data_IF_495739164425
#
_entry.id   IF_495739164425
#
_cell.length_a   1.000
_cell.length_b   1.000
_cell.length_c   1.000
_cell.angle_alpha   90.00
_cell.angle_beta   90.00
_cell.angle_gamma   90.00
#
_symmetry.space_group_name_H-M   'P 1'
#
loop_
_entity.id
_entity.type
_entity.pdbx_description
1 polymer ?
#
# COMPACT_ATOMS: atom_id res chain seq x y z
N UNK A 1 -22.56 38.82 32.56
CA UNK A 1 -23.38 37.26 31.95
C UNK A 1 -22.75 37.39 30.40
N UNK A 2 -22.38 36.34 29.83
CA UNK A 2 -21.93 35.89 28.63
C UNK A 2 -20.64 35.11 29.14
N UNK A 3 -20.38 34.26 29.70
CA UNK A 3 -19.52 33.32 30.00
C UNK A 3 -19.91 31.95 29.26
N UNK A 4 -19.64 32.34 27.84
CA UNK A 4 -20.29 30.91 26.92
C UNK A 4 -19.39 29.41 27.50
N UNK A 5 -18.44 29.91 27.96
CA UNK A 5 -16.72 28.72 28.37
C UNK A 5 -17.92 27.93 29.69
N UNK A 6 -18.38 28.57 30.73
CA UNK A 6 -18.68 28.18 31.93
C UNK A 6 -20.51 27.38 31.28
N UNK A 7 -20.87 28.13 30.54
CA UNK A 7 -22.35 27.71 30.55
C UNK A 7 -21.68 25.86 29.10
N UNK A 8 -21.10 25.92 28.36
CA UNK A 8 -20.50 24.52 28.13
C UNK A 8 -20.18 23.42 28.62
N UNK A 9 -19.51 23.94 29.92
CA UNK A 9 -19.19 23.14 30.94
C UNK A 9 -20.21 22.37 31.97
N UNK A 10 -21.14 23.57 32.23
CA UNK A 10 -21.92 23.18 32.69
C UNK A 10 -23.26 22.01 31.98
N UNK A 11 -23.37 22.35 30.83
CA UNK A 11 -24.26 21.60 30.01
C UNK A 11 -23.62 19.86 29.53
N UNK A 12 -22.43 19.70 29.67
CA UNK A 12 -21.25 18.44 29.59
C UNK A 12 -21.62 17.77 31.01
N UNK A 13 -21.47 18.70 31.96
CA UNK A 13 -21.85 17.75 33.30
C UNK A 13 -23.32 17.87 33.62
N UNK A 14 -24.30 18.34 33.29
CA UNK A 14 -25.33 17.92 33.33
C UNK A 14 -26.03 16.89 32.38
N UNK A 15 -25.15 16.48 31.17
CA UNK A 15 -25.40 15.42 29.78
C UNK A 15 -26.19 16.08 28.58
N UNK A 16 -26.38 17.25 29.03
CA UNK A 16 -26.77 17.92 28.18
C UNK A 16 -26.12 18.25 26.37
N UNK A 17 -25.62 17.46 26.11
CA UNK A 17 -23.97 17.33 24.83
C UNK A 17 -24.70 18.25 23.78
N UNK A 18 -25.86 18.36 23.50
CA UNK A 18 -26.22 18.76 22.18
C UNK A 18 -26.25 20.16 22.03
N UNK A 19 -26.49 20.48 22.83
CA UNK A 19 -26.67 21.96 23.78
C UNK A 19 -25.51 22.53 24.13
N UNK A 20 -24.36 22.03 24.78
CA UNK A 20 -23.01 22.16 25.21
C UNK A 20 -22.76 22.22 23.54
N UNK A 21 -22.38 21.39 22.58
CA UNK A 21 -22.27 22.12 21.54
C UNK A 21 -22.68 23.45 20.62
N UNK A 22 -24.57 23.41 20.44
CA UNK A 22 -24.95 24.71 20.42
C UNK A 22 -24.56 25.81 20.44
N UNK A 23 -24.17 25.64 21.71
CA UNK A 23 -23.41 27.11 22.82
C UNK A 23 -21.77 27.31 22.03
N UNK A 24 -21.34 25.93 21.99
CA UNK A 24 -19.78 26.29 21.57
C UNK A 24 -19.56 26.78 20.31
N UNK A 25 -20.61 26.77 19.30
CA UNK A 25 -20.45 27.07 18.10
C UNK A 25 -20.62 28.79 18.14
N UNK A 26 -21.36 29.15 18.95
CA UNK A 26 -21.27 31.22 19.40
C UNK A 26 -20.02 31.31 19.69
N UNK A 27 -19.67 30.56 20.38
CA UNK A 27 -18.15 30.89 21.34
C UNK A 27 -16.58 31.18 20.56
N UNK A 28 -16.58 30.96 19.24
CA UNK A 28 -15.37 30.61 18.79
C UNK A 28 -14.75 29.64 18.38
N UNK A 29 -13.64 29.61 17.75
CA UNK A 29 -13.48 28.10 16.88
C UNK A 29 -12.55 27.33 17.79
N UNK A 30 -12.21 27.90 19.58
CA UNK A 30 -11.26 27.43 20.64
C UNK A 30 -11.85 26.82 21.27
N UNK A 31 -13.83 27.45 21.58
CA UNK A 31 -14.29 26.68 22.47
C UNK A 31 -14.85 25.58 21.60
N UNK A 32 -15.11 25.49 20.36
CA UNK A 32 -15.70 24.90 19.77
C UNK A 32 -15.05 23.29 19.37
N UNK A 33 -13.52 23.38 19.23
CA UNK A 33 -12.72 22.44 19.32
C UNK A 33 -12.57 21.69 20.72
N UNK A 34 -12.80 22.51 21.55
CA UNK A 34 -12.54 22.01 22.57
C UNK A 34 -13.72 20.88 23.47
N UNK A 35 -15.37 21.71 23.05
CA UNK A 35 -16.34 21.25 22.96
C UNK A 35 -16.32 19.67 22.35
N UNK A 36 -15.90 19.92 20.66
CA UNK A 36 -16.16 18.53 20.33
C UNK A 36 -15.32 17.16 20.91
N UNK A 37 -13.86 18.28 20.91
CA UNK A 37 -13.15 16.99 21.47
C UNK A 37 -13.59 16.48 22.71
N UNK A 38 -14.22 17.40 23.37
CA UNK A 38 -14.90 16.37 25.24
C UNK A 38 -15.96 15.52 24.27
N UNK A 39 -16.86 16.09 23.46
CA UNK A 39 -17.64 15.67 23.04
C UNK A 39 -17.20 14.06 22.40
N UNK A 40 -16.65 13.65 21.65
CA UNK A 40 -16.23 12.77 21.00
C UNK A 40 -15.20 12.36 22.07
N UNK A 41 -15.07 12.21 23.20
CA UNK A 41 -14.17 11.56 23.90
C UNK A 41 -15.35 10.83 25.05
N UNK A 42 -16.26 11.26 25.39
CA UNK A 42 -17.31 10.91 25.96
C UNK A 42 -18.13 9.99 25.65
N UNK A 43 -18.27 9.66 23.78
CA UNK A 43 -18.50 8.91 22.84
C UNK A 43 -18.26 7.73 22.72
N UNK A 44 -18.53 6.61 22.92
CA UNK A 44 -17.97 5.04 22.88
C UNK A 44 -17.94 4.74 21.90
N UNK A 45 -18.73 5.47 20.48
CA UNK A 45 -19.30 4.81 19.49
C UNK A 45 -17.89 4.91 18.71
N UNK A 46 -17.83 3.89 17.98
CA UNK A 46 -16.57 3.70 16.86
C UNK A 46 -16.51 4.37 16.04
N UNK A 47 -17.70 4.45 15.22
CA UNK A 47 -18.16 5.91 14.58
C UNK A 47 -17.83 6.82 13.96
N UNK A 48 -18.23 7.38 15.63
CA UNK A 48 -17.98 8.79 16.30
C UNK A 48 -16.57 8.59 16.16
N UNK A 49 -15.86 7.92 16.61
CA UNK A 49 -13.79 7.81 16.99
C UNK A 49 -13.93 7.77 15.83
N UNK A 50 -13.99 7.14 14.62
CA UNK A 50 -13.50 7.32 13.33
C UNK A 50 -13.93 8.88 12.62
N UNK A 51 -15.24 9.33 12.96
CA UNK A 51 -15.27 10.72 12.13
C UNK A 51 -14.49 11.56 12.99
N UNK A 52 -13.67 11.40 14.06
CA UNK A 52 -13.54 12.01 15.36
C UNK A 52 -11.83 12.57 14.31
N UNK A 53 -11.39 10.87 14.34
CA UNK A 53 -10.04 11.16 13.76
C UNK A 53 -9.94 11.59 12.50
N UNK A 54 -10.94 11.82 11.88
CA UNK A 54 -10.85 12.36 9.97
C UNK A 54 -11.12 13.74 10.42
N UNK A 55 -11.90 14.42 11.09
CA UNK A 55 -12.21 15.58 11.80
C UNK A 55 -10.68 16.25 12.21
N UNK A 56 -9.98 15.75 13.14
CA UNK A 56 -8.99 16.03 13.28
C UNK A 56 -7.58 15.86 12.68
N UNK A 57 -7.89 15.27 11.66
CA UNK A 57 -6.86 14.68 10.38
C UNK A 57 -5.79 13.47 11.24
N UNK A 58 -6.22 12.83 12.11
CA UNK A 58 -5.05 11.82 12.97
C UNK A 58 -5.10 10.43 12.66
N UNK A 59 -4.93 10.23 11.16
CA UNK A 59 -5.21 9.10 10.80
C UNK A 59 -4.51 7.63 11.20
N UNK A 60 -3.35 7.96 12.03
CA UNK A 60 -2.46 7.04 12.28
C UNK A 60 -2.81 6.37 13.52
N UNK A 61 -3.47 7.04 14.62
CA UNK A 61 -4.41 6.79 15.58
C UNK A 61 -5.59 5.90 14.79
N UNK A 62 -5.94 6.59 13.67
CA UNK A 62 -7.14 5.57 13.30
C UNK A 62 -7.10 4.15 12.91
N UNK A 63 -5.75 3.89 12.00
CA UNK A 63 -5.42 2.85 11.57
C UNK A 63 -5.40 1.90 13.00
N UNK A 64 -4.12 2.51 13.85
CA UNK A 64 -3.86 1.66 14.92
C UNK A 64 -5.07 0.97 15.63
N UNK A 65 -6.31 2.14 15.46
CA UNK A 65 -7.47 1.43 16.52
C UNK A 65 -8.29 0.98 15.69
N UNK A 66 -8.01 1.21 14.08
CA UNK A 66 -9.33 0.12 13.45
C UNK A 66 -9.84 -1.13 13.49
N UNK A 67 -11.31 -1.66 13.69
CA UNK A 67 -11.66 -2.91 13.52
C UNK A 67 -10.87 -3.54 12.02
N UNK A 68 -10.33 -4.61 12.26
CA UNK A 68 -9.48 -5.71 10.95
C UNK A 68 -10.17 -6.06 10.46
N UNK A 69 -12.01 -6.65 11.21
CA UNK A 69 -12.53 -7.22 10.08
C UNK A 69 -13.30 -6.32 9.60
N UNK A 70 -13.32 -4.98 9.36
CA UNK A 70 -13.85 -4.36 8.65
C UNK A 70 -12.77 -2.94 7.94
N UNK A 71 -11.34 -3.90 7.53
CA UNK A 71 -10.41 -3.38 6.95
C UNK A 71 -10.63 -2.61 5.01
N UNK A 72 -11.04 -2.72 4.56
CA UNK A 72 -11.88 -2.25 3.36
C UNK A 72 -12.32 -0.83 3.50
N UNK A 73 -12.91 -0.53 4.98
CA UNK A 73 -13.96 0.80 5.50
C UNK A 73 -12.68 1.59 5.79
N UNK A 74 -11.99 1.20 6.20
CA UNK A 74 -10.02 2.08 7.01
C UNK A 74 -9.84 2.25 5.03
N UNK A 75 -9.83 1.15 4.56
CA UNK A 75 -8.79 1.36 3.28
C UNK A 75 -9.57 2.47 2.57
N UNK A 76 -11.10 2.60 2.45
CA UNK A 76 -11.62 3.66 1.33
C UNK A 76 -11.63 5.27 2.14
N UNK A 77 -11.27 5.04 3.65
CA UNK A 77 -11.34 6.02 3.91
C UNK A 77 -9.70 6.85 3.84
N UNK A 78 -8.88 6.32 4.15
CA UNK A 78 -7.86 6.76 3.94
C UNK A 78 -7.67 6.67 1.90
N UNK A 79 -8.03 6.38 1.46
CA UNK A 79 -8.41 6.58 -0.33
C UNK A 79 -8.67 7.99 -0.31
N UNK A 80 -9.87 8.49 0.50
CA UNK A 80 -10.62 9.77 0.15
C UNK A 80 -9.84 10.52 1.25
N UNK A 81 -9.40 10.15 2.34
CA UNK A 81 -8.93 11.50 3.01
C UNK A 81 -7.39 12.03 3.55
N UNK A 82 -6.73 10.52 3.19
CA UNK A 82 -5.44 10.92 3.36
C UNK A 82 -4.27 10.84 2.56
N UNK A 83 -4.92 11.36 1.27
CA UNK A 83 -3.95 11.92 0.21
C UNK A 83 -1.84 11.91 0.37
N UNK A 84 -1.93 12.17 1.42
CA UNK A 84 -0.81 13.06 1.24
C UNK A 84 0.07 11.63 2.54
N UNK A 85 -0.40 10.89 2.84
CA UNK A 85 0.32 10.17 3.97
C UNK A 85 -0.35 8.43 3.90
N UNK A 86 -1.09 8.38 1.97
CA UNK A 86 -1.45 7.55 1.81
C UNK A 86 -1.16 5.93 2.05
N UNK A 87 -0.03 6.14 1.03
CA UNK A 87 1.30 4.83 1.32
C UNK A 87 1.66 4.47 2.73
N UNK A 88 2.11 5.48 3.55
CA UNK A 88 2.74 4.85 4.82
C UNK A 88 1.61 4.58 5.61
N UNK A 89 0.05 4.83 5.70
CA UNK A 89 -0.86 4.67 6.21
C UNK A 89 -1.24 3.13 5.81
N UNK A 90 -1.71 2.55 4.75
CA UNK A 90 -1.86 1.60 3.75
C UNK A 90 -0.73 0.60 4.71
N UNK A 91 0.26 1.01 4.79
CA UNK A 91 1.54 -0.10 4.96
C UNK A 91 1.28 -0.49 6.44
N UNK A 92 1.20 0.61 7.35
CA UNK A 92 0.13 -0.08 8.80
C UNK A 92 -0.68 -0.37 8.86
N UNK A 93 -1.50 -0.57 7.72
CA UNK A 93 -3.03 -1.33 7.76
C UNK A 93 -2.29 -3.25 7.46
N UNK A 94 -1.45 -2.87 6.36
CA UNK A 94 -1.26 -4.20 6.09
C UNK A 94 -0.33 -4.96 7.32
N UNK A 95 0.88 -3.99 7.88
CA UNK A 95 1.28 -4.99 8.85
C UNK A 95 0.54 -5.71 9.63
N UNK A 96 -0.63 -4.54 10.00
CA UNK A 96 -1.65 -5.16 11.51
C UNK A 96 -2.64 -6.39 10.69
N UNK A 97 -2.61 -6.01 9.51
CA UNK A 97 -3.52 -7.58 8.70
C UNK A 97 -2.49 -8.58 8.82
N UNK A 98 -1.36 -8.98 8.55
CA UNK A 98 -0.21 -9.92 8.75
C UNK A 98 -0.28 -10.06 10.11
N UNK A 99 0.36 -9.36 11.41
CA UNK A 99 0.52 -9.76 12.18
C UNK A 99 -0.50 -10.01 13.32
N UNK A 100 -1.51 -9.40 13.30
CA UNK A 100 -2.39 -9.51 14.15
C UNK A 100 -3.77 -10.51 13.88
N UNK A 101 -3.91 -10.57 12.26
CA UNK A 101 -5.11 -11.25 11.70
C UNK A 101 -4.54 -12.30 11.08
N UNK A 102 -3.38 -12.20 10.95
CA UNK A 102 -2.71 -13.53 9.79
C UNK A 102 -2.74 -13.56 8.49
N UNK A 103 -3.96 -12.73 8.07
CA UNK A 103 -4.76 -12.41 6.99
C UNK A 103 -3.60 -11.74 5.43
N UNK A 104 -3.07 -12.64 5.41
CA UNK A 104 -1.78 -12.66 3.84
C UNK A 104 -2.03 -11.90 3.06
N UNK A 105 -3.67 -12.32 2.67
CA UNK A 105 -4.83 -11.86 1.32
C UNK A 105 -4.98 -10.75 1.51
N UNK A 106 -5.47 -10.36 2.92
CA UNK A 106 -5.93 -8.75 3.18
C UNK A 106 -4.62 -8.22 3.19
N UNK A 107 -3.77 -8.04 4.14
CA UNK A 107 -2.33 -7.54 3.52
C UNK A 107 -2.15 -6.83 2.29
N UNK A 108 -1.96 -8.21 1.46
CA UNK A 108 -1.23 -7.39 0.23
C UNK A 108 -1.55 -6.58 -0.44
N UNK A 109 -3.21 -6.88 -0.56
CA UNK A 109 -4.28 -5.51 -1.51
C UNK A 109 -3.77 -4.29 -0.55
N UNK A 110 -3.59 -4.12 0.75
CA UNK A 110 -2.87 -2.95 1.23
C UNK A 110 -1.57 -2.54 1.17
N UNK A 111 -0.73 -3.85 1.01
CA UNK A 111 0.76 -3.66 0.70
C UNK A 111 0.91 -2.60 -0.87
N UNK A 112 -0.13 -3.15 -1.83
CA UNK A 112 -0.35 -3.02 -3.41
C UNK A 112 -0.73 -1.41 -3.31
N UNK A 113 -1.36 -1.04 -2.41
CA UNK A 113 -1.82 0.39 -2.41
C UNK A 113 -0.93 1.26 -1.85
N UNK A 114 -0.16 0.75 -0.73
CA UNK A 114 1.03 1.10 -0.31
C UNK A 114 2.55 1.74 -1.17
N UNK A 115 2.39 0.83 -2.06
CA UNK A 115 3.40 0.93 -3.66
C UNK A 115 4.34 0.06 -2.86
N UNK A 116 4.71 -0.86 -2.16
CA UNK A 116 5.46 -1.54 -1.50
C UNK A 116 5.90 -2.73 -1.86
N UNK A 117 6.98 -2.45 -2.90
CA UNK A 117 7.27 -3.43 -3.85
C UNK A 117 7.58 -4.66 -3.23
N UNK A 118 8.93 -4.43 -2.27
CA UNK A 118 9.77 -5.66 -1.59
C UNK A 118 8.46 -6.84 -1.11
N UNK A 119 7.97 -6.23 -0.36
CA UNK A 119 6.93 -7.58 0.47
C UNK A 119 5.97 -7.73 -0.24
N UNK A 120 5.00 -7.02 -1.31
CA UNK A 120 4.34 -7.69 -2.21
C UNK A 120 4.89 -8.56 -2.84
N UNK A 121 5.71 -8.47 -3.73
CA UNK A 121 7.03 -9.39 -4.19
C UNK A 121 7.21 -10.75 -4.03
N UNK A 122 7.64 -10.64 -2.16
CA UNK A 122 7.90 -11.74 -0.96
C UNK A 122 6.83 -12.22 -0.64
N UNK A 123 5.40 -11.95 -0.78
CA UNK A 123 4.48 -12.30 -0.35
C UNK A 123 3.76 -13.09 -2.00
N UNK A 124 3.89 -12.86 -2.54
CA UNK A 124 3.57 -13.42 -3.88
C UNK A 124 4.24 -14.95 -4.09
N UNK A 125 5.94 -14.23 -4.29
CA UNK A 125 6.52 -15.64 -3.88
C UNK A 125 6.26 -17.01 -3.38
N UNK A 126 6.01 -16.30 -2.04
CA UNK A 126 5.58 -17.44 -1.12
C UNK A 126 4.28 -18.35 -1.43
N UNK A 127 3.03 -17.52 -1.99
CA UNK A 127 1.95 -18.04 -2.15
C UNK A 127 1.65 -18.53 -3.77
N UNK A 128 2.85 -18.61 -4.59
CA UNK A 128 2.79 -18.86 -5.81
C UNK A 128 3.22 -20.33 -6.06
N UNK A 129 4.51 -20.36 -4.75
CA UNK A 129 4.97 -22.34 -4.74
C UNK A 129 3.39 -23.56 -4.50
N UNK A 130 1.98 -22.65 -4.08
CA UNK A 130 1.23 -24.15 -3.45
C UNK A 130 0.05 -23.85 -4.84
N UNK A 131 0.05 -23.34 -5.48
CA UNK A 131 -1.09 -23.33 -6.71
C UNK A 131 -1.55 -23.51 -8.01
N UNK A 132 -0.06 -24.21 -8.69
CA UNK A 132 0.11 -24.27 -9.90
C UNK A 132 0.90 -25.76 -10.40
N UNK A 133 0.42 -26.48 -10.95
CA UNK A 133 0.66 -27.51 -11.42
C UNK A 133 2.23 -27.25 -12.85
N UNK A 134 2.44 -26.96 -13.26
CA UNK A 134 3.68 -26.40 -13.86
C UNK A 134 4.85 -25.46 -13.24
N UNK A 135 5.64 -25.34 -12.86
CA UNK A 135 6.55 -24.57 -12.43
C UNK A 135 6.92 -23.93 -13.14
N UNK A 136 6.54 -23.65 -14.26
CA UNK A 136 7.63 -22.90 -15.33
C UNK A 136 6.25 -21.54 -15.80
N UNK A 137 4.74 -21.86 -15.49
CA UNK A 137 3.70 -21.15 -15.55
C UNK A 137 3.72 -20.63 -14.42
N UNK A 138 3.74 -20.92 -13.07
CA UNK A 138 3.78 -20.15 -12.17
C UNK A 138 4.62 -19.20 -12.09
N UNK A 139 6.00 -19.53 -12.60
CA UNK A 139 7.03 -18.57 -12.73
C UNK A 139 6.64 -17.43 -13.51
N UNK A 140 5.92 -18.01 -14.62
CA UNK A 140 5.36 -17.11 -16.02
C UNK A 140 4.44 -16.05 -14.98
N UNK A 141 3.06 -16.41 -14.85
CA UNK A 141 2.59 -15.23 -14.03
C UNK A 141 3.11 -14.57 -12.85
N UNK A 142 4.46 -15.19 -12.03
CA UNK A 142 4.61 -14.52 -10.91
C UNK A 142 5.53 -13.05 -11.44
N UNK A 143 6.58 -13.48 -12.34
CA UNK A 143 7.22 -12.22 -13.40
C UNK A 143 6.08 -11.19 -14.25
N UNK A 144 4.73 -11.92 -14.60
CA UNK A 144 4.46 -11.13 -14.95
C UNK A 144 3.66 -9.39 -14.54
N UNK A 145 2.81 -10.33 -13.41
CA UNK A 145 2.80 -9.59 -11.99
C UNK A 145 3.49 -8.24 -11.23
N UNK A 146 4.68 -8.77 -11.18
CA UNK A 146 5.78 -8.28 -10.60
C UNK A 146 6.61 -6.89 -11.90
N UNK A 147 6.40 -7.48 -12.92
CA UNK A 147 6.79 -6.35 -14.20
C UNK A 147 5.53 -5.28 -14.36
N UNK A 148 4.63 -5.54 -14.17
CA UNK A 148 3.48 -4.22 -13.65
C UNK A 148 3.26 -4.03 -13.06
N UNK A 149 3.39 -4.60 -11.65
CA UNK A 149 3.84 -3.94 -10.25
C UNK A 149 4.91 -2.69 -10.18
N UNK A 150 6.32 -3.57 -10.70
CA UNK A 150 7.60 -2.59 -10.73
C UNK A 150 7.19 -1.16 -12.06
N UNK A 151 6.40 -1.15 -13.12
CA UNK A 151 6.07 -0.07 -13.78
C UNK A 151 5.26 1.13 -13.39
N UNK A 152 4.39 0.37 -12.30
CA UNK A 152 3.21 1.07 -11.72
C UNK A 152 3.84 1.19 -10.04
N UNK A 153 4.87 1.15 -9.31
CA UNK A 153 5.53 1.44 -8.72
C UNK A 153 6.65 2.53 -9.21
N UNK A 154 6.98 2.60 -10.02
CA UNK A 154 8.36 3.11 -10.56
C UNK A 154 9.30 2.67 -9.59
N UNK A 155 9.29 1.48 -8.97
CA UNK A 155 10.71 0.87 -8.49
C UNK A 155 12.25 0.79 -9.11
N UNK A 156 12.73 1.41 -8.70
CA UNK A 156 13.99 1.24 -9.31
C UNK A 156 15.42 0.84 -8.43
N UNK A 157 15.38 0.62 -7.60
CA UNK A 157 15.86 -0.41 -6.86
C UNK A 157 16.07 -2.16 -7.15
N UNK A 158 17.45 -2.31 -6.63
CA UNK A 158 17.52 -3.70 -6.94
C UNK A 158 16.77 -4.36 -5.69
N UNK A 159 16.23 -5.73 -6.23
CA UNK A 159 15.44 -6.37 -5.13
C UNK A 159 15.72 -7.89 -5.75
N UNK A 160 16.52 -8.46 -4.66
CA UNK A 160 17.10 -10.08 -5.34
C UNK A 160 16.09 -11.11 -5.65
N UNK A 161 14.93 -11.34 -5.01
CA UNK A 161 14.19 -12.36 -5.40
C UNK A 161 13.27 -11.85 -6.72
N UNK A 162 13.03 -10.61 -7.24
CA UNK A 162 12.60 -9.66 -8.48
C UNK A 162 13.98 -10.41 -9.34
N UNK A 163 14.78 -10.12 -9.01
CA UNK A 163 16.08 -10.27 -9.73
C UNK A 163 16.58 -11.72 -9.99
N UNK A 164 16.42 -13.00 -9.04
CA UNK A 164 16.73 -14.05 -9.67
C UNK A 164 15.30 -14.84 -10.43
N UNK A 165 13.61 -14.43 -9.96
CA UNK A 165 12.69 -15.42 -10.40
C UNK A 165 12.86 -14.32 -11.83
N UNK A 166 12.96 -12.95 -12.26
CA UNK A 166 13.06 -12.38 -13.55
C UNK A 166 14.35 -13.31 -14.81
N UNK A 167 15.46 -13.08 -14.04
CA UNK A 167 17.06 -13.78 -15.17
C UNK A 167 16.00 -15.41 -14.89
N UNK A 168 15.78 -16.15 -14.18
CA UNK A 168 15.35 -17.44 -14.68
C UNK A 168 14.24 -17.57 -15.46
N UNK A 169 13.16 -16.82 -15.81
CA UNK A 169 12.30 -16.47 -16.28
C UNK A 169 12.71 -16.14 -18.04
N UNK A 170 13.64 -15.05 -18.17
CA UNK A 170 14.48 -14.52 -19.15
C UNK A 170 15.00 -16.35 -19.57
N UNK A 171 16.35 -16.69 -18.82
CA UNK A 171 16.96 -17.86 -19.32
C UNK A 171 15.51 -18.96 -19.75
N UNK A 172 14.52 -19.28 -19.30
CA UNK A 172 13.31 -19.72 -20.41
C UNK A 172 12.88 -19.28 -21.57
N UNK A 173 13.10 -18.36 -21.54
CA UNK A 173 12.13 -17.54 -22.56
C UNK A 173 13.59 -17.70 -23.81
N UNK A 174 14.62 -17.20 -23.98
CA UNK A 174 15.81 -17.64 -24.08
C UNK A 174 15.96 -19.33 -24.81
N UNK A 175 16.10 -20.42 -24.05
CA UNK A 175 16.11 -21.69 -24.50
C UNK A 175 14.65 -22.18 -25.22
N UNK A 176 13.92 -21.47 -25.56
CA UNK A 176 12.67 -21.26 -25.98
C UNK A 176 12.60 -21.05 -27.40
N UNK A 177 14.00 -20.09 -27.69
CA UNK A 177 13.98 -19.08 -28.81
C UNK A 177 13.78 -17.34 -29.13
N UNK A 178 12.49 -17.29 -27.94
CA UNK A 178 12.09 -16.24 -28.03
C UNK A 178 13.02 -14.94 -27.13
N UNK A 179 14.50 -14.56 -28.27
CA UNK A 179 15.22 -13.99 -27.55
C UNK A 179 15.32 -12.68 -27.12
N UNK A 180 14.26 -11.91 -28.25
CA UNK A 180 13.31 -10.69 -27.86
C UNK A 180 12.56 -10.34 -26.44
N UNK A 181 11.91 -11.08 -26.40
CA UNK A 181 11.04 -11.19 -24.86
C UNK A 181 12.17 -11.27 -24.21
N UNK A 182 13.00 -12.54 -24.46
CA UNK A 182 13.90 -12.41 -22.94
C UNK A 182 15.00 -11.04 -22.53
N UNK A 183 15.23 -10.28 -23.44
CA UNK A 183 16.00 -9.13 -23.20
C UNK A 183 15.42 -8.28 -23.05
N UNK A 184 14.01 -8.19 -23.22
CA UNK A 184 13.05 -6.89 -22.82
C UNK A 184 12.97 -7.27 -21.26
N UNK A 185 12.86 -8.41 -20.87
CA UNK A 185 12.33 -8.52 -19.18
C UNK A 185 13.81 -8.49 -18.66
N UNK A 186 14.99 -8.70 -19.19
CA UNK A 186 16.42 -8.41 -18.64
C UNK A 186 16.57 -6.98 -18.32
N UNK A 187 16.24 -6.12 -19.22
CA UNK A 187 15.94 -4.38 -19.61
C UNK A 187 15.36 -3.92 -18.50
N UNK A 188 14.26 -4.72 -17.73
CA UNK A 188 14.05 -4.52 -16.64
C UNK A 188 14.28 -4.14 -15.14
N UNK A 189 15.56 -5.12 -15.01
CA UNK A 189 16.58 -5.18 -14.23
C UNK A 189 17.70 -3.70 -14.09
N UNK A 190 17.71 -3.55 -13.09
CA UNK A 190 19.11 -2.74 -12.98
C UNK A 190 20.30 -3.30 -13.31
N UNK A 191 21.57 -2.64 -14.24
CA UNK A 191 22.55 -3.28 -14.60
C UNK A 191 23.19 -3.79 -13.06
N UNK A 192 23.10 -5.47 -13.05
CA UNK A 192 23.41 -6.04 -11.95
C UNK A 192 24.42 -7.16 -12.35
N UNK A 193 25.31 -8.01 -12.21
CA UNK A 193 26.64 -8.65 -12.62
C UNK A 193 25.64 -10.14 -12.29
N UNK A 194 24.44 -10.24 -12.42
CA UNK A 194 24.01 -11.46 -12.39
C UNK A 194 22.88 -12.01 -14.15
N UNK A 195 22.56 -10.29 -13.89
CA UNK A 195 21.84 -10.66 -15.49
C UNK A 195 22.86 -10.18 -16.73
N UNK A 196 24.08 -9.62 -16.74
CA UNK A 196 25.04 -9.41 -17.35
C UNK A 196 25.48 -10.57 -18.35
N UNK A 197 25.71 -11.67 -17.82
CA UNK A 197 26.68 -12.70 -18.86
C UNK A 197 25.31 -13.18 -19.55
N UNK A 198 24.20 -13.38 -19.07
CA UNK A 198 22.75 -13.61 -20.16
C UNK A 198 22.60 -12.72 -21.09
N UNK A 199 22.44 -11.78 -20.58
CA UNK A 199 22.76 -10.38 -21.53
C UNK A 199 23.42 -10.48 -22.86
N UNK A 200 24.53 -10.49 -22.31
CA UNK A 200 25.79 -10.38 -23.88
C UNK A 200 25.82 -12.11 -23.99
N UNK A 201 25.35 -13.32 -23.43
CA UNK A 201 24.76 -14.05 -24.40
C UNK A 201 23.57 -14.32 -25.23
N UNK A 202 22.88 -13.45 -25.06
CA UNK A 202 21.44 -13.05 -25.72
C UNK A 202 21.97 -12.44 -27.06
N UNK A 203 22.73 -11.15 -26.64
CA UNK A 203 23.41 -10.07 -27.77
C UNK A 203 24.14 -10.66 -29.02
N UNK A 204 24.84 -11.94 -28.30
CA UNK A 204 25.62 -12.35 -29.56
C UNK A 204 25.32 -13.33 -30.23
N UNK A 205 24.20 -14.50 -29.50
CA UNK A 205 23.46 -15.03 -30.24
C UNK A 205 22.45 -15.05 -31.44
N UNK A 206 22.10 -13.31 -30.83
CA UNK A 206 21.15 -12.78 -32.15
C UNK A 206 21.83 -11.64 -32.00
N UNK A 207 22.47 -10.74 -33.13
CA UNK A 207 22.96 -9.55 -32.99
C UNK A 207 22.00 -8.72 -33.64
N UNK A 208 21.41 -9.12 -35.12
CA UNK A 208 20.57 -8.49 -36.13
C UNK A 208 19.46 -8.64 -35.17
N UNK A 209 18.63 -8.73 -34.19
CA UNK A 209 17.18 -9.05 -33.55
C UNK A 209 17.82 -8.49 -32.53
N UNK A 210 18.63 -7.75 -32.00
CA UNK A 210 18.87 -6.87 -30.82
C UNK A 210 19.35 -5.50 -31.54
N UNK A 211 19.92 -5.23 -32.68
CA UNK A 211 19.95 -4.21 -32.58
C UNK A 211 18.70 -3.30 -33.29
N UNK A 212 17.61 -3.97 -33.47
CA UNK A 212 16.36 -3.65 -33.74
C UNK A 212 15.31 -3.90 -32.49
N UNK A 213 15.94 -3.79 -31.60
CA UNK A 213 14.94 -3.48 -30.10
C UNK A 213 14.87 -2.10 -29.92
N UNK A 214 14.04 -1.17 -29.39
CA UNK A 214 13.66 -0.06 -28.93
C UNK A 214 14.35 0.02 -28.19
N UNK A 215 15.01 1.07 -27.83
CA UNK A 215 15.86 1.48 -26.46
C UNK A 215 14.94 1.40 -25.04
N UNK A 216 15.42 0.74 -24.40
CA UNK A 216 14.11 0.73 -22.74
C UNK A 216 14.13 2.26 -22.93
N UNK A 217 12.99 3.10 -23.06
CA UNK A 217 12.42 4.29 -21.80
C UNK A 217 12.67 4.46 -20.68
N UNK A 218 14.21 4.59 -20.34
CA UNK A 218 14.35 5.00 -19.08
C UNK A 218 13.31 5.88 -18.36
#
# INVERSE_FOLDING_TARGET
VGNLTAAVELCFKSGKMAEALLLASGGGITLWTRARDEYLRLQGDTFLTTVGNIMTNDFSKMVANSNLAHWMETLAILATYSAREYQALCEQLAERLEKEKFDIRSALICYICAKNFPKTVSIWAITHVASQGSQNLALQDLVEKMAVLQDVTKFQQSDALFSQKLTKYAEILANSGRLTAAMRYLCLLPDDNSSATLRDRIFNSAPAQMGQMPAAQK
#
